data_IF_751338547145
#
_entry.id   IF_751338547145
#
_cell.length_a   1.000
_cell.length_b   1.000
_cell.length_c   1.000
_cell.angle_alpha   90.00
_cell.angle_beta   90.00
_cell.angle_gamma   90.00
#
_symmetry.space_group_name_H-M   'P 1'
#
loop_
_entity.id
_entity.type
_entity.pdbx_description
1 polymer ?
#
# COMPACT_ATOMS: atom_id res chain seq x y z
N UNK A 1 6.15 -9.76 23.62
CA UNK A 1 7.25 -9.25 22.97
C UNK A 1 6.33 -8.03 22.03
N UNK A 2 7.75 -6.95 21.52
CA UNK A 2 6.80 -6.33 20.95
C UNK A 2 7.86 -6.51 19.22
N UNK A 3 7.10 -7.38 18.60
CA UNK A 3 7.49 -7.56 17.19
C UNK A 3 6.67 -6.05 16.62
N UNK A 4 6.91 -5.73 16.15
CA UNK A 4 7.21 -4.23 15.12
C UNK A 4 5.63 -4.31 14.10
N UNK A 5 4.39 -4.00 14.83
CA UNK A 5 3.22 -3.63 13.87
C UNK A 5 3.71 -2.16 13.19
N UNK A 6 2.61 -2.48 12.19
CA UNK A 6 2.57 -1.50 11.28
C UNK A 6 2.38 0.01 12.00
N UNK A 7 1.69 0.09 12.50
CA UNK A 7 1.22 1.58 13.30
C UNK A 7 2.88 2.14 14.13
N UNK A 8 3.74 1.32 15.01
CA UNK A 8 4.51 1.36 15.54
C UNK A 8 6.11 1.60 14.54
N UNK A 9 5.86 1.10 13.00
CA UNK A 9 6.98 0.97 11.97
C UNK A 9 6.80 2.66 11.60
N UNK A 10 5.64 2.97 11.01
CA UNK A 10 5.05 3.94 10.26
C UNK A 10 5.37 5.21 11.36
N UNK A 11 4.84 5.04 12.98
CA UNK A 11 5.43 6.06 14.08
C UNK A 11 7.15 6.39 14.09
N UNK A 12 7.68 5.91 13.44
CA UNK A 12 9.10 6.02 13.56
C UNK A 12 9.56 6.21 11.96
N UNK A 13 9.12 5.94 10.82
CA UNK A 13 9.44 6.66 9.28
C UNK A 13 8.52 7.54 9.15
N UNK A 14 7.06 7.19 8.79
CA UNK A 14 6.20 8.27 8.18
C UNK A 14 6.31 10.03 8.64
N UNK A 15 6.18 10.55 7.23
CA UNK A 15 6.57 11.71 7.16
C UNK A 15 7.82 12.47 7.54
N UNK A 16 8.81 11.30 7.12
CA UNK A 16 9.90 11.41 7.18
C UNK A 16 10.08 11.26 5.58
N UNK A 17 11.85 12.94 5.02
CA UNK A 17 12.61 12.48 3.78
C UNK A 17 13.68 11.37 4.07
N UNK A 18 13.38 10.23 3.45
CA UNK A 18 14.58 8.71 4.24
C UNK A 18 15.42 9.45 2.94
N UNK A 19 14.93 9.21 2.01
CA UNK A 19 16.03 9.36 0.74
C UNK A 19 16.62 10.73 0.36
N UNK A 20 16.86 11.77 1.13
CA UNK A 20 17.75 12.62 1.25
C UNK A 20 17.00 13.98 -0.33
N UNK A 21 16.27 13.28 -0.69
CA UNK A 21 15.95 14.06 -2.31
C UNK A 21 15.21 15.54 -1.74
N UNK A 22 14.63 15.98 -0.54
CA UNK A 22 13.77 17.35 -0.35
C UNK A 22 12.38 17.26 -0.63
N UNK A 23 12.07 15.88 -0.42
CA UNK A 23 10.68 15.35 -0.77
C UNK A 23 10.05 15.03 0.51
N UNK A 24 8.97 14.36 0.46
CA UNK A 24 8.47 13.54 1.77
C UNK A 24 7.24 12.97 1.18
N UNK A 25 7.46 11.77 0.89
CA UNK A 25 6.35 10.58 0.02
C UNK A 25 6.59 9.38 0.80
N UNK A 26 4.87 9.37 1.33
CA UNK A 26 4.34 8.22 1.69
C UNK A 26 3.59 8.06 0.95
N UNK A 27 3.73 6.43 0.11
CA UNK A 27 3.25 5.95 -1.06
C UNK A 27 2.69 4.49 -0.45
N UNK A 28 1.04 5.21 -0.30
CA UNK A 28 0.15 3.98 -0.06
C UNK A 28 -0.27 3.30 -1.54
N UNK A 29 0.02 1.94 -1.82
CA UNK A 29 -0.48 1.27 -2.37
C UNK A 29 -1.40 0.17 -1.83
N UNK A 30 -2.56 0.10 -3.19
CA UNK A 30 -3.48 -0.55 -2.00
C UNK A 30 -4.38 -1.37 -4.11
N UNK A 31 -4.85 -2.75 -3.64
CA UNK A 31 -5.35 -3.31 -4.59
C UNK A 31 -6.30 -4.53 -4.29
N UNK A 32 -6.42 -5.04 -5.52
CA UNK A 32 -7.44 -6.19 -5.40
C UNK A 32 -6.14 -7.63 -4.49
N UNK A 33 -6.84 -8.35 -3.67
CA UNK A 33 -6.57 -9.47 -3.13
C UNK A 33 -6.03 -10.45 -3.78
N UNK A 34 -6.37 -10.42 -5.15
CA UNK A 34 -6.58 -12.06 -6.08
C UNK A 34 -5.80 -11.33 -7.74
N UNK A 35 -5.11 -10.54 -7.56
CA UNK A 35 -4.46 -9.78 -8.68
C UNK A 35 -3.10 -9.81 -8.38
N UNK A 36 -2.18 -10.78 -8.94
CA UNK A 36 -0.68 -11.33 -8.90
C UNK A 36 0.14 -11.55 -10.29
N UNK A 37 -0.11 -10.53 -11.28
CA UNK A 37 0.75 -9.92 -12.09
C UNK A 37 1.99 -9.22 -11.87
N UNK A 38 2.94 -9.70 -11.23
CA UNK A 38 4.10 -8.75 -10.60
C UNK A 38 4.43 -7.78 -11.59
N UNK A 39 4.84 -8.22 -13.01
CA UNK A 39 4.90 -7.10 -13.77
C UNK A 39 4.14 -6.21 -14.26
N UNK A 40 2.98 -6.67 -13.76
CA UNK A 40 1.85 -4.75 -14.07
C UNK A 40 1.92 -4.10 -12.72
N UNK A 41 2.26 -4.66 -11.90
CA UNK A 41 2.47 -4.15 -10.33
C UNK A 41 3.81 -3.08 -10.26
N UNK A 42 5.15 -3.75 -10.87
CA UNK A 42 5.79 -3.12 -11.26
C UNK A 42 5.84 -1.92 -12.03
N UNK A 43 6.05 -2.28 -13.49
CA UNK A 43 5.58 -1.07 -14.47
C UNK A 43 4.55 -0.31 -14.04
N UNK A 44 3.63 -0.54 -13.48
CA UNK A 44 2.87 0.76 -12.72
C UNK A 44 3.51 1.61 -12.07
N UNK A 45 4.39 1.38 -10.98
CA UNK A 45 5.17 1.75 -9.66
C UNK A 45 6.27 2.40 -10.50
N UNK A 46 7.04 1.95 -11.59
CA UNK A 46 8.08 2.88 -12.16
C UNK A 46 7.88 4.21 -13.08
N UNK A 47 6.21 3.69 -13.65
CA UNK A 47 5.97 4.68 -14.57
C UNK A 47 5.23 6.19 -14.01
N UNK A 48 4.87 5.69 -12.05
CA UNK A 48 4.08 6.67 -11.46
C UNK A 48 5.75 7.01 -10.75
N UNK A 49 6.95 6.28 -10.42
CA UNK A 49 7.86 7.04 -10.02
C UNK A 49 8.43 8.14 -10.50
N UNK A 50 8.79 7.55 -12.29
CA UNK A 50 9.11 8.70 -13.44
C UNK A 50 8.19 10.11 -13.37
N UNK A 51 6.87 10.23 -12.84
CA UNK A 51 6.11 11.22 -12.86
C UNK A 51 5.96 11.41 -11.62
N UNK A 52 6.68 11.22 -10.87
CA UNK A 52 6.33 11.78 -9.18
C UNK A 52 8.15 11.86 -8.75
N UNK A 53 8.34 11.02 -7.81
CA UNK A 53 9.60 10.53 -7.94
C UNK A 53 9.62 9.56 -6.92
N UNK A 54 11.04 8.85 -6.54
CA UNK A 54 11.14 7.36 -5.29
C UNK A 54 10.32 7.78 -4.24
N UNK A 55 9.49 6.77 -3.56
CA UNK A 55 8.62 7.13 -2.21
C UNK A 55 9.71 6.78 -1.21
N UNK A 56 9.83 7.73 0.18
CA UNK A 56 10.34 7.10 0.82
C UNK A 56 10.04 6.03 1.91
N UNK A 57 8.65 5.78 1.60
CA UNK A 57 8.20 5.24 2.48
C UNK A 57 6.90 4.31 1.26
N UNK A 58 6.79 3.36 1.52
CA UNK A 58 5.45 1.83 1.11
C UNK A 58 4.89 1.85 2.37
N UNK A 59 4.03 2.03 2.38
CA UNK A 59 2.52 1.56 2.49
C UNK A 59 1.68 0.52 2.27
N UNK A 60 1.29 -0.08 2.78
CA UNK A 60 0.30 -1.50 2.83
C UNK A 60 -0.90 -1.88 3.60
N UNK A 61 -2.05 -2.44 3.29
CA UNK A 61 -2.99 -3.10 4.63
C UNK A 61 -2.80 -4.51 5.09
N UNK A 62 -1.56 -5.13 3.94
CA UNK A 62 -1.04 -6.83 4.28
C UNK A 62 -2.21 -7.67 3.98
N UNK A 63 -2.82 -7.14 2.84
CA UNK A 63 -3.59 -8.31 2.32
C UNK A 63 -2.75 -9.25 1.25
N UNK A 64 -3.19 -10.02 0.67
CA UNK A 64 -2.61 -10.76 -0.42
C UNK A 64 -2.74 -10.18 -1.93
N UNK A 65 -2.52 -10.40 -3.15
CA UNK A 65 -2.25 -9.97 -4.51
C UNK A 65 -1.21 -8.42 -4.34
N UNK A 66 -2.14 -7.03 -4.61
CA UNK A 66 -1.35 -6.31 -5.03
C UNK A 66 -0.25 -5.71 -3.39
N UNK A 67 -1.38 -6.02 -2.27
CA UNK A 67 -0.39 -5.68 -1.02
C UNK A 67 1.14 -6.00 -0.95
N UNK A 68 0.70 -7.53 -1.12
CA UNK A 68 2.16 -8.53 -0.99
C UNK A 68 2.85 -8.55 -2.58
N UNK A 69 2.56 -7.78 -3.54
CA UNK A 69 3.46 -7.30 -4.71
C UNK A 69 4.04 -5.63 -4.34
N UNK A 70 3.54 -4.87 -3.73
CA UNK A 70 4.49 -4.02 -3.37
C UNK A 70 5.01 -4.03 -2.31
N UNK A 71 5.16 -5.33 -1.10
CA UNK A 71 5.94 -5.34 -0.43
C UNK A 71 6.80 -5.73 -1.32
N UNK A 72 7.01 -6.45 -2.23
CA UNK A 72 7.71 -7.01 -2.69
C UNK A 72 8.65 -6.10 -3.94
N UNK A 73 8.17 -5.32 -4.57
CA UNK A 73 8.67 -4.27 -5.24
C UNK A 73 9.72 -3.26 -4.05
N UNK A 74 9.12 -3.17 -2.88
CA UNK A 74 9.91 -2.10 -2.17
C UNK A 74 11.21 -3.11 -1.36
N UNK A 75 10.87 -4.16 -0.83
CA UNK A 75 11.95 -5.05 -1.06
C UNK A 75 13.32 -4.99 -1.90
N UNK A 76 12.73 -5.29 -3.12
CA UNK A 76 13.70 -5.24 -3.85
C UNK A 76 14.20 -4.15 -4.56
N UNK A 77 13.94 -3.10 -3.92
CA UNK A 77 14.23 -1.47 -4.32
C UNK A 77 14.91 -0.46 -3.47
N UNK A 78 15.39 -1.97 -2.21
CA UNK A 78 15.94 -1.12 -0.94
C UNK A 78 14.73 0.22 -0.41
N UNK A 79 13.70 0.17 -0.69
CA UNK A 79 12.51 1.17 0.27
C UNK A 79 11.78 0.45 1.24
N UNK A 80 12.05 1.29 2.60
CA UNK A 80 11.43 1.25 3.82
C UNK A 80 9.53 0.66 3.30
N UNK A 81 9.45 -0.31 4.18
CA UNK A 81 8.20 -0.08 4.19
C UNK A 81 6.93 -0.49 5.48
N UNK A 82 5.87 -0.31 5.28
CA UNK A 82 4.97 -0.50 6.41
C UNK A 82 3.67 -1.67 5.70
N UNK A 83 3.53 -2.50 6.76
CA UNK A 83 2.71 -3.77 6.83
C UNK A 83 1.36 -3.45 7.69
N UNK A 84 0.01 -3.18 7.55
CA UNK A 84 -0.86 -2.92 8.75
C UNK A 84 -1.49 -4.78 9.19
N UNK A 85 -0.30 -5.62 9.37
CA UNK A 85 -0.77 -6.81 9.69
C UNK A 85 -1.11 -7.54 11.05
N UNK A 86 -1.13 -6.74 11.91
CA UNK A 86 -1.83 -6.33 13.26
C UNK A 86 -3.60 -6.39 12.83
N UNK A 87 -4.28 -5.50 11.92
CA UNK A 87 -5.30 -5.14 11.53
C UNK A 87 -6.00 -6.60 11.24
N UNK A 88 -5.14 -7.61 10.79
CA UNK A 88 -6.00 -8.78 10.89
C UNK A 88 -5.88 -10.03 11.56
N UNK A 89 -6.55 -11.04 11.98
CA UNK A 89 -6.85 -11.77 12.88
C UNK A 89 -5.81 -13.20 12.72
N UNK A 90 -5.30 -13.13 11.62
CA UNK A 90 -4.07 -14.03 11.03
C UNK A 90 -3.15 -13.56 10.06
N UNK A 91 -1.70 -13.75 10.39
CA UNK A 91 -0.88 -13.04 9.12
C UNK A 91 -1.05 -13.86 8.10
N UNK A 92 -1.00 -13.68 6.54
CA UNK A 92 -1.00 -13.85 5.10
C UNK A 92 -0.41 -15.22 5.36
N UNK A 93 -1.03 -16.63 5.16
CA UNK A 93 -0.44 -17.85 5.00
C UNK A 93 0.53 -18.01 3.54
N UNK A 94 0.52 -16.91 2.72
CA UNK A 94 1.27 -17.47 1.94
C UNK A 94 0.87 -16.37 0.81
N UNK A 95 1.68 -16.35 -0.75
CA UNK A 95 1.32 -15.36 -1.95
C UNK A 95 -0.15 -15.08 -1.77
N UNK A 96 -0.80 -15.89 -2.19
CA UNK A 96 -2.44 -16.27 -2.77
C UNK A 96 -3.46 -16.11 -1.45
N UNK A 97 -4.41 -15.51 -1.56
CA UNK A 97 -5.59 -15.13 -1.61
C UNK A 97 -6.40 -16.76 -0.46
N UNK A 98 -5.93 -16.89 0.55
CA UNK A 98 -6.52 -17.98 1.12
C UNK A 98 -8.36 -17.56 1.70
N UNK A 99 -8.75 -16.38 1.33
CA UNK A 99 -10.20 -16.11 1.77
C UNK A 99 -9.96 -16.04 3.49
N UNK A 100 -9.21 -14.97 3.60
CA UNK A 100 -9.44 -14.29 4.77
C UNK A 100 -10.58 -13.03 4.87
N UNK A 101 -11.09 -13.12 5.98
CA UNK A 101 -11.60 -11.99 6.47
C UNK A 101 -11.74 -10.31 6.16
N UNK A 102 -12.30 -9.64 5.49
CA UNK A 102 -12.13 -8.49 5.06
C UNK A 102 -11.21 -7.83 6.18
N UNK A 103 -10.68 -6.70 6.11
CA UNK A 103 -9.62 -6.10 7.21
C UNK A 103 -11.00 -4.94 7.99
N UNK A 104 -10.62 -4.14 8.95
CA UNK A 104 -11.95 -3.29 9.94
C UNK A 104 -11.37 -1.89 8.74
N UNK A 105 -12.70 -1.54 9.18
CA UNK A 105 -12.77 -0.27 8.60
C UNK A 105 -11.67 1.09 8.71
N UNK A 106 -10.99 0.66 10.22
CA UNK A 106 -10.21 1.56 10.01
C UNK A 106 -8.68 1.69 10.20
N UNK A 107 -8.61 0.31 9.20
CA UNK A 107 -7.68 0.22 8.12
C UNK A 107 -7.22 0.96 7.20
N UNK A 108 -8.82 1.38 6.38
CA UNK A 108 -8.61 2.00 5.39
C UNK A 108 -8.56 3.49 6.02
N UNK A 109 -8.63 4.00 6.40
CA UNK A 109 -8.51 5.56 7.64
C UNK A 109 -6.83 5.72 7.68
N UNK A 110 -6.38 4.68 8.37
CA UNK A 110 -4.75 4.43 8.68
C UNK A 110 -3.88 4.69 7.70
N UNK A 111 -4.54 3.68 6.61
CA UNK A 111 -3.73 3.91 5.27
C UNK A 111 -3.72 5.69 5.25
N UNK A 112 -4.85 6.39 5.03
CA UNK A 112 -5.06 7.41 4.15
C UNK A 112 -4.44 8.90 5.08
N UNK A 113 -4.53 8.50 6.57
CA UNK A 113 -4.26 9.09 7.41
C UNK A 113 -2.78 9.76 7.14
N UNK A 114 -1.55 8.40 6.90
CA UNK A 114 -0.26 8.64 6.46
C UNK A 114 -0.06 9.17 4.94
N UNK A 115 -0.85 8.58 4.37
CA UNK A 115 -1.00 8.60 2.69
C UNK A 115 -0.24 10.75 2.51
N UNK A 116 0.59 10.69 1.55
CA UNK A 116 0.86 11.67 0.69
C UNK A 116 0.46 11.43 -0.80
N UNK A 117 0.70 10.25 -1.23
CA UNK A 117 -0.15 10.12 -2.73
C UNK A 117 -0.66 8.44 -2.37
N UNK A 118 -1.57 8.29 -3.17
CA UNK A 118 -1.87 7.02 -3.74
C UNK A 118 -1.47 6.12 -4.78
N UNK A 119 -1.71 5.13 -4.67
CA UNK A 119 -1.27 4.47 -6.60
C UNK A 119 -2.56 2.79 -5.96
N UNK A 120 -3.50 3.10 -6.49
CA UNK A 120 -4.32 2.32 -6.07
C UNK A 120 -4.71 1.14 -7.69
N UNK A 121 -5.22 0.04 -7.52
CA UNK A 121 -5.23 -1.15 -8.26
C UNK A 121 -6.27 -1.96 -7.91
N UNK A 122 -7.39 -1.66 -8.58
CA UNK A 122 -9.16 -2.04 -8.39
C UNK A 122 -8.77 -3.21 -9.39
N UNK A 123 -9.65 -3.80 -9.00
CA UNK A 123 -10.44 -5.17 -9.80
C UNK A 123 -11.75 -4.64 -9.55
N UNK A 124 -12.67 -5.63 -10.42
CA UNK A 124 -14.46 -5.56 -10.89
C UNK A 124 -14.54 -5.71 -9.33
N UNK A 125 -13.98 -6.74 -8.40
CA UNK A 125 -14.87 -7.37 -6.99
C UNK A 125 -14.14 -6.44 -5.89
N UNK A 126 -12.86 -5.32 -5.95
CA UNK A 126 -12.15 -4.60 -5.16
C UNK A 126 -13.43 -3.80 -4.29
N UNK A 127 -14.10 -4.29 -3.42
CA UNK A 127 -14.72 -3.52 -2.34
C UNK A 127 -14.31 -2.24 -1.60
N UNK A 128 -12.90 -2.82 -0.92
CA UNK A 128 -12.32 -1.78 -0.11
C UNK A 128 -11.25 -0.87 -0.86
N UNK A 129 -10.78 -1.54 -1.74
CA UNK A 129 -9.75 -0.63 -3.01
C UNK A 129 -10.74 0.78 -3.86
N UNK A 130 -11.97 0.29 -3.77
CA UNK A 130 -12.82 1.35 -4.69
C UNK A 130 -13.32 2.21 -3.09
N UNK A 131 -13.51 2.06 -2.41
CA UNK A 131 -13.69 2.43 -0.95
C UNK A 131 -12.37 3.42 -0.33
N UNK A 132 -11.19 3.19 -0.50
CA UNK A 132 -10.39 3.89 -0.48
C UNK A 132 -10.06 4.81 -1.68
N UNK A 133 -10.12 4.63 -2.94
CA UNK A 133 -10.16 5.93 -3.78
C UNK A 133 -11.20 6.66 -3.63
N UNK A 134 -12.26 6.08 -3.34
CA UNK A 134 -13.38 7.42 -3.01
C UNK A 134 -13.21 8.14 -2.04
N UNK A 135 -12.78 7.79 -0.62
CA UNK A 135 -12.17 8.80 0.47
C UNK A 135 -10.86 9.54 0.03
N UNK A 136 -9.93 8.71 -0.76
CA UNK A 136 -8.83 9.48 -1.08
C UNK A 136 -8.65 10.82 -2.00
N UNK A 137 -10.07 10.84 -2.65
CA UNK A 137 -10.74 11.61 -3.45
C UNK A 137 -11.45 13.09 -2.94
N UNK A 138 -12.22 12.44 -1.54
CA UNK A 138 -12.69 13.20 -0.63
C UNK A 138 -11.87 14.00 -0.14
N UNK A 139 -10.53 13.44 0.81
CA UNK A 139 -9.29 14.10 1.29
C UNK A 139 -8.91 15.03 0.40
N UNK A 140 -8.88 15.00 -1.07
CA UNK A 140 -7.54 15.56 -2.20
C UNK A 140 -6.73 14.79 -1.76
N UNK A 141 -6.27 13.44 -1.66
CA UNK A 141 -4.94 13.23 -1.36
C UNK A 141 -4.33 13.03 -3.32
N UNK A 142 -3.23 12.86 -3.78
CA UNK A 142 -2.99 13.09 -4.68
C UNK A 142 -2.42 11.24 -5.34
N UNK A 143 -3.77 10.89 -6.31
CA UNK A 143 -4.02 9.42 -6.44
C UNK A 143 -3.61 8.85 -7.87
N UNK A 144 -3.26 8.36 -8.32
CA UNK A 144 -3.37 7.33 -9.15
C UNK A 144 -3.77 6.32 -9.60
N UNK A 145 -5.14 5.84 -10.84
CA UNK A 145 -5.64 4.36 -10.25
C UNK A 145 -5.69 3.66 -11.68
N UNK A 146 -4.88 2.33 -11.74
CA UNK A 146 -4.71 1.25 -12.09
C UNK A 146 -5.82 0.53 -12.59
N UNK A 147 -6.70 0.19 -13.40
CA UNK A 147 -7.62 -0.92 -13.28
C UNK A 147 -7.10 -2.45 -13.74
N UNK A 148 -7.16 -3.58 -12.86
CA UNK A 148 -6.57 -4.79 -13.11
C UNK A 148 -7.63 -5.43 -13.24
N UNK A 149 -7.73 -6.49 -14.15
CA UNK A 149 -8.54 -7.68 -14.34
C UNK A 149 -8.31 -8.79 -13.60
#
# INVERSE_FOLDING_TARGET
MAENDGAGTLQRLGGKDLNDDGRVINLVIVGSSRFYDYSVIEDAIEDWVEMEAYPDLVIVGGASGVDYLAERWANNHAIPFVVFSEQWSAPRPGLEDSGRGEAPTSLTHQLLDAATHVLAFPSPTSKWTRKIIDMANERKISMVVHEVN
#
